data_IF_094011156704
#
_entry.id   IF_094011156704
#
_cell.length_a   1.000
_cell.length_b   1.000
_cell.length_c   1.000
_cell.angle_alpha   90.00
_cell.angle_beta   90.00
_cell.angle_gamma   90.00
#
_symmetry.space_group_name_H-M   'P 1'
#
loop_
_entity.id
_entity.type
_entity.pdbx_description
1 polymer ?
#
# COMPACT_ATOMS: atom_id res chain seq x y z
N UNK A 1 -4.75 4.24 -11.80
CA UNK A 1 -5.59 3.88 -12.57
C UNK A 1 -6.28 2.13 -12.87
N UNK A 2 -7.31 1.29 -13.01
CA UNK A 2 -8.41 0.78 -13.24
C UNK A 2 -8.12 0.35 -14.36
N UNK A 3 -7.90 -1.44 -14.82
CA UNK A 3 -8.67 -2.18 -16.04
C UNK A 3 -8.74 -3.29 -15.42
N UNK A 4 -10.18 -3.34 -16.37
CA UNK A 4 -10.88 -4.99 -16.62
C UNK A 4 -9.76 -6.08 -17.17
N UNK A 5 -9.35 -7.19 -16.75
CA UNK A 5 -8.62 -8.39 -18.03
C UNK A 5 -10.00 -9.37 -17.71
N UNK A 6 -9.98 -9.44 -19.04
CA UNK A 6 -11.09 -10.62 -18.82
C UNK A 6 -9.98 -11.92 -19.56
N UNK A 7 -10.63 -13.37 -19.01
CA UNK A 7 -9.66 -14.42 -19.39
C UNK A 7 -8.73 -14.85 -18.51
N UNK A 8 -7.70 -13.69 -17.61
CA UNK A 8 -6.71 -13.50 -17.69
C UNK A 8 -5.97 -14.71 -16.47
N UNK A 9 -4.97 -15.36 -17.49
CA UNK A 9 -4.57 -16.15 -16.79
C UNK A 9 -2.91 -15.94 -15.59
N UNK A 10 -3.47 -15.95 -14.40
CA UNK A 10 -2.29 -15.71 -13.55
C UNK A 10 -1.49 -16.74 -12.95
N UNK A 11 0.17 -15.89 -12.56
CA UNK A 11 1.41 -17.17 -12.83
C UNK A 11 0.56 -17.44 -11.34
N UNK A 12 -0.26 -17.13 -10.38
CA UNK A 12 -0.41 -18.36 -9.13
C UNK A 12 -1.56 -17.59 -9.10
N UNK A 13 -2.54 -18.35 -9.39
CA UNK A 13 -4.12 -18.42 -8.74
C UNK A 13 -4.56 -18.26 -7.77
N UNK A 14 -5.76 -17.35 -7.10
CA UNK A 14 -6.23 -16.86 -5.95
C UNK A 14 -5.48 -15.86 -5.29
N UNK A 15 -4.23 -15.76 -6.04
CA UNK A 15 -3.35 -14.55 -5.42
C UNK A 15 -3.49 -13.33 -5.96
N UNK A 16 -2.81 -12.13 -5.03
CA UNK A 16 -2.57 -10.81 -5.86
C UNK A 16 -1.28 -10.83 -5.94
N UNK A 17 -1.01 -10.16 -6.90
CA UNK A 17 0.28 -9.93 -7.48
C UNK A 17 0.74 -8.48 -7.94
N UNK A 18 1.94 -8.42 -6.96
CA UNK A 18 2.59 -6.98 -7.50
C UNK A 18 4.05 -6.97 -8.95
N UNK A 19 3.59 -6.47 -9.57
CA UNK A 19 4.61 -6.27 -10.38
C UNK A 19 5.49 -5.07 -10.55
N UNK A 20 6.38 -5.75 -10.56
CA UNK A 20 7.29 -4.47 -10.09
C UNK A 20 8.28 -4.23 -11.20
N UNK A 21 9.20 -3.12 -11.81
CA UNK A 21 10.33 -2.95 -12.70
C UNK A 21 10.52 -1.77 -12.87
N UNK A 22 10.83 -0.90 -14.16
CA UNK A 22 11.18 0.55 -14.54
C UNK A 22 9.83 1.48 -14.26
N UNK A 23 9.14 1.32 -13.90
CA UNK A 23 7.61 1.78 -13.58
C UNK A 23 7.17 1.73 -12.66
N UNK A 24 5.92 2.78 -12.42
CA UNK A 24 5.25 2.44 -10.92
C UNK A 24 4.65 1.31 -11.07
N UNK A 25 4.39 0.92 -9.45
CA UNK A 25 4.20 -0.59 -9.08
C UNK A 25 2.12 -1.11 -9.84
N UNK A 26 2.59 -1.96 -10.40
CA UNK A 26 1.18 -2.37 -10.89
C UNK A 26 0.63 -3.49 -9.84
N UNK A 27 -0.45 -3.66 -9.39
CA UNK A 27 -0.95 -4.31 -9.12
C UNK A 27 -2.36 -5.41 -9.52
N UNK A 28 -2.11 -6.85 -9.53
CA UNK A 28 -3.13 -7.74 -10.40
C UNK A 28 -4.09 -8.62 -9.40
N UNK A 29 -5.06 -8.44 -9.42
CA UNK A 29 -6.58 -9.59 -8.75
C UNK A 29 -7.17 -10.14 -9.27
N UNK A 30 -7.23 -11.60 -9.15
CA UNK A 30 -8.96 -11.85 -9.54
C UNK A 30 -10.10 -11.52 -9.00
N UNK A 31 -11.21 -11.03 -9.56
CA UNK A 31 -12.28 -10.84 -8.73
C UNK A 31 -13.71 -11.57 -8.95
N UNK A 32 -13.49 -12.27 -9.84
CA UNK A 32 -14.32 -13.30 -10.26
C UNK A 32 -13.42 -14.35 -11.11
N UNK A 33 -14.10 -15.54 -11.43
CA UNK A 33 -13.92 -16.43 -12.82
C UNK A 33 -13.18 -16.18 -14.17
N UNK A 34 -13.88 -14.74 -14.50
CA UNK A 34 -13.99 -14.33 -15.95
C UNK A 34 -12.91 -12.87 -15.79
N UNK A 35 -12.94 -12.41 -14.33
CA UNK A 35 -12.43 -10.98 -14.26
C UNK A 35 -11.31 -11.01 -13.40
N UNK A 36 -10.66 -10.09 -14.01
CA UNK A 36 -8.87 -9.83 -13.09
C UNK A 36 -9.12 -8.23 -13.05
N UNK A 37 -8.62 -7.77 -11.90
CA UNK A 37 -8.10 -6.70 -11.73
C UNK A 37 -6.32 -5.95 -12.05
N UNK A 38 -6.40 -5.31 -12.60
CA UNK A 38 -4.94 -4.33 -12.69
C UNK A 38 -4.72 -2.88 -12.51
N UNK A 39 -4.55 -2.75 -11.71
CA UNK A 39 -4.17 -1.22 -11.27
C UNK A 39 -2.97 -0.67 -11.50
N UNK A 40 -3.21 0.37 -12.75
CA UNK A 40 -1.48 1.09 -13.01
C UNK A 40 -1.42 2.30 -12.33
N UNK A 41 -0.34 2.44 -11.40
CA UNK A 41 -0.23 3.91 -11.29
C UNK A 41 0.43 4.57 -12.43
N UNK A 42 -0.27 5.84 -12.65
CA UNK A 42 0.63 6.57 -13.40
C UNK A 42 1.21 7.92 -12.76
N UNK A 43 2.36 8.10 -12.94
CA UNK A 43 2.55 9.17 -12.73
C UNK A 43 2.35 10.47 -13.48
N UNK A 44 1.48 11.48 -13.31
CA UNK A 44 1.46 12.26 -14.29
C UNK A 44 0.82 13.59 -13.62
N UNK A 45 0.55 14.69 -14.19
CA UNK A 45 -0.06 16.11 -13.65
C UNK A 45 -1.22 16.18 -13.29
N UNK A 46 -1.70 15.45 -14.51
CA UNK A 46 -3.32 15.28 -14.92
C UNK A 46 -3.96 14.32 -14.99
N UNK A 47 -4.93 13.65 -14.56
CA UNK A 47 -5.81 12.49 -14.76
C UNK A 47 -5.22 12.08 -16.14
N UNK A 48 -4.99 11.14 -16.95
CA UNK A 48 -5.14 10.17 -17.89
C UNK A 48 -6.43 10.51 -18.80
N UNK A 49 -6.31 10.94 -20.16
CA UNK A 49 -7.71 11.13 -20.86
C UNK A 49 -7.42 10.02 -21.71
N UNK A 50 -8.96 9.22 -22.34
CA UNK A 50 -8.81 9.02 -23.50
C UNK A 50 -8.89 9.52 -24.99
N UNK A 51 -8.66 10.81 -25.53
CA UNK A 51 -8.03 11.28 -26.12
C UNK A 51 -6.63 11.48 -26.23
N UNK A 52 -6.04 11.57 -24.96
CA UNK A 52 -4.39 11.52 -25.34
C UNK A 52 -4.32 9.80 -25.39
N UNK A 53 -3.05 9.65 -26.28
CA UNK A 53 -2.46 8.12 -26.50
C UNK A 53 -1.65 8.16 -24.84
N UNK A 54 -0.80 8.96 -24.20
CA UNK A 54 0.03 9.01 -23.45
C UNK A 54 0.06 7.62 -22.87
N UNK A 55 -0.72 7.58 -21.95
CA UNK A 55 -1.48 6.42 -21.19
C UNK A 55 -1.36 4.99 -21.64
N UNK A 56 -1.65 5.02 -22.89
CA UNK A 56 -1.85 3.63 -23.35
C UNK A 56 -0.29 3.93 -24.24
N UNK A 57 0.53 4.45 -24.49
CA UNK A 57 1.62 4.33 -24.50
C UNK A 57 2.43 4.17 -23.82
N UNK A 58 2.10 4.81 -22.69
CA UNK A 58 2.95 4.29 -20.80
C UNK A 58 2.39 2.71 -20.55
N UNK A 59 1.49 1.98 -20.99
CA UNK A 59 0.84 1.03 -20.99
C UNK A 59 1.58 -0.22 -21.52
N UNK A 60 1.62 0.41 -23.16
CA UNK A 60 2.43 -0.49 -24.16
C UNK A 60 3.68 -0.95 -23.80
N UNK A 61 4.45 0.41 -23.54
CA UNK A 61 6.46 0.44 -24.24
C UNK A 61 7.19 0.18 -22.92
N UNK A 62 6.19 0.73 -20.80
CA UNK A 62 6.75 0.56 -20.21
C UNK A 62 6.18 -0.07 -19.21
N UNK A 63 4.75 -0.66 -19.09
CA UNK A 63 4.11 -1.71 -18.31
C UNK A 63 4.05 -2.96 -18.95
N UNK A 64 3.97 -3.13 -19.91
CA UNK A 64 3.48 -4.95 -20.81
C UNK A 64 4.89 -5.11 -20.82
N UNK A 65 5.83 -4.87 -21.21
CA UNK A 65 7.28 -5.83 -21.54
C UNK A 65 7.57 -6.42 -19.47
N UNK A 66 6.85 -5.90 -18.72
CA UNK A 66 7.31 -6.29 -17.20
C UNK A 66 6.17 -6.88 -16.67
N UNK A 67 5.24 -7.27 -17.45
CA UNK A 67 4.00 -7.73 -16.66
C UNK A 67 4.33 -9.50 -17.97
N UNK A 68 3.94 -10.49 -16.75
CA UNK A 68 4.09 -12.00 -16.85
C UNK A 68 3.66 -12.27 -18.48
N UNK A 69 4.06 -13.46 -19.13
CA UNK A 69 4.01 -13.26 -21.00
C UNK A 69 2.05 -13.79 -20.60
N UNK A 70 2.15 -14.25 -19.54
CA UNK A 70 0.58 -15.33 -19.88
C UNK A 70 -0.86 -14.38 -19.13
N UNK A 71 -0.33 -13.12 -19.00
CA UNK A 71 -1.10 -11.76 -18.84
C UNK A 71 -0.81 -10.92 -20.13
N UNK A 72 -0.06 -10.96 -20.77
CA UNK A 72 -0.08 -10.35 -22.52
C UNK A 72 -1.09 -10.47 -22.98
N UNK A 73 -2.04 -11.57 -23.30
CA UNK A 73 -3.32 -11.57 -24.22
C UNK A 73 -4.23 -10.51 -23.62
N UNK A 74 -4.65 -11.18 -22.54
CA UNK A 74 -6.09 -10.35 -21.68
C UNK A 74 -5.42 -8.80 -21.48
N UNK A 75 -4.23 -8.31 -21.09
CA UNK A 75 -3.53 -6.96 -21.17
C UNK A 75 -4.10 -6.45 -22.27
N UNK A 76 -3.52 -6.70 -23.34
CA UNK A 76 -3.17 -5.81 -24.81
C UNK A 76 -5.12 -5.42 -25.32
N UNK A 77 -5.68 -6.82 -25.09
CA UNK A 77 -7.15 -6.64 -25.12
C UNK A 77 -7.72 -5.28 -24.37
N UNK A 78 -7.77 -5.14 -23.22
CA UNK A 78 -7.74 -4.53 -22.59
C UNK A 78 -7.39 -3.07 -22.74
N UNK A 79 -6.12 -2.81 -23.11
CA UNK A 79 -5.37 -1.80 -23.55
C UNK A 79 -6.45 -1.15 -25.09
N UNK A 80 -6.48 -2.20 -26.22
CA UNK A 80 -7.25 -2.02 -26.98
C UNK A 80 -8.99 -1.85 -26.90
N UNK A 81 -9.23 -1.83 -26.08
CA UNK A 81 -10.69 -1.05 -25.50
C UNK A 81 -10.51 0.18 -25.32
N UNK A 82 -9.52 0.53 -24.62
CA UNK A 82 -9.55 1.89 -24.13
C UNK A 82 -10.36 2.37 -23.56
N UNK A 83 -11.25 1.37 -21.88
CA UNK A 83 -12.07 1.38 -21.18
C UNK A 83 -10.98 1.57 -20.02
N UNK A 84 -11.12 2.69 -19.19
CA UNK A 84 -10.62 2.45 -17.75
C UNK A 84 -11.02 3.39 -16.63
N UNK A 85 -10.71 2.99 -15.39
CA UNK A 85 -11.11 4.31 -14.23
C UNK A 85 -10.20 4.68 -13.92
N UNK A 86 -10.05 5.85 -14.10
CA UNK A 86 -9.04 6.83 -13.54
C UNK A 86 -9.44 7.45 -11.83
N UNK A 87 -8.79 7.35 -10.57
CA UNK A 87 -8.93 7.99 -9.30
C UNK A 87 -7.28 8.10 -9.05
N UNK A 88 -7.31 9.47 -8.26
CA UNK A 88 -6.36 10.17 -7.96
C UNK A 88 -5.83 8.89 -6.49
N UNK A 89 -4.39 8.85 -6.72
CA UNK A 89 -3.77 8.29 -5.33
C UNK A 89 -3.31 9.57 -4.50
N UNK A 90 -3.84 9.48 -2.61
CA UNK A 90 -3.48 10.30 -1.94
C UNK A 90 -3.59 9.64 -0.92
N UNK A 91 -2.75 9.80 -0.09
CA UNK A 91 -2.82 9.65 1.55
C UNK A 91 -3.54 11.12 2.40
N UNK A 92 -5.05 10.56 2.92
CA UNK A 92 -5.57 11.62 3.43
C UNK A 92 -6.01 10.67 5.20
N UNK A 93 -4.98 11.54 6.19
CA UNK A 93 -5.27 11.19 7.49
C UNK A 93 -6.74 11.38 8.08
N UNK A 94 -6.91 10.34 8.94
CA UNK A 94 -8.77 10.02 9.77
C UNK A 94 -8.57 11.45 10.10
N UNK A 95 -9.86 11.88 10.21
CA UNK A 95 -10.50 12.93 10.17
C UNK A 95 -11.15 12.78 11.76
N UNK A 96 -10.83 13.76 12.64
CA UNK A 96 -11.39 13.32 14.20
C UNK A 96 -13.52 14.59 13.79
N UNK A 97 -13.79 13.25 14.53
CA UNK A 97 -15.54 13.33 14.02
C UNK A 97 -15.97 13.47 15.41
N UNK A 98 -17.35 14.16 15.71
CA UNK A 98 -18.03 14.51 16.86
C UNK A 98 -18.45 15.60 16.99
N UNK A 99 -17.78 16.52 16.16
CA UNK A 99 -18.15 18.12 16.23
C UNK A 99 -18.82 18.51 15.20
N UNK A 100 -19.69 17.99 14.31
CA UNK A 100 -20.83 18.17 13.53
C UNK A 100 -21.67 17.20 13.88
N UNK A 101 -23.06 17.45 14.41
CA UNK A 101 -24.07 16.91 14.60
C UNK A 101 -24.85 16.26 13.26
N UNK A 102 -25.09 15.24 13.61
CA UNK A 102 -26.12 14.34 12.54
C UNK A 102 -25.56 13.81 11.20
N UNK A 103 -23.78 13.95 11.41
CA UNK A 103 -22.88 13.70 10.54
C UNK A 103 -22.02 12.44 11.13
N UNK A 104 -21.86 11.57 9.71
CA UNK A 104 -21.15 10.37 10.35
C UNK A 104 -20.17 10.37 8.92
N UNK A 105 -18.59 10.18 9.36
CA UNK A 105 -17.79 9.54 7.77
C UNK A 105 -17.46 8.44 8.17
N UNK A 106 -17.11 7.63 6.99
CA UNK A 106 -16.33 6.38 7.04
C UNK A 106 -15.88 6.34 5.53
N UNK A 107 -14.78 4.96 5.79
CA UNK A 107 -13.93 4.53 4.43
C UNK A 107 -13.11 5.71 4.00
N UNK A 108 -12.88 5.76 2.77
CA UNK A 108 -11.99 7.21 2.41
C UNK A 108 -12.20 8.12 2.50
N UNK A 109 -13.53 8.75 2.73
CA UNK A 109 -14.07 9.83 3.16
C UNK A 109 -13.46 10.81 4.81
N UNK A 110 -13.59 8.99 5.50
CA UNK A 110 -13.08 9.15 6.48
C UNK A 110 -11.00 9.37 6.76
N UNK A 111 -10.74 8.35 5.63
CA UNK A 111 -9.38 7.92 5.80
C UNK A 111 -8.67 7.44 4.66
N UNK A 112 -7.93 7.79 3.53
CA UNK A 112 -8.04 7.80 2.59
C UNK A 112 -6.47 6.90 2.39
N UNK A 113 -5.93 5.90 2.06
CA UNK A 113 -4.88 5.36 1.54
C UNK A 113 -4.77 4.96 0.66
N UNK A 114 -3.25 5.09 0.41
CA UNK A 114 -2.99 4.04 -1.47
C UNK A 114 -3.31 2.90 -1.58
N UNK A 115 -4.18 2.17 -2.58
CA UNK A 115 -4.49 1.04 -2.73
C UNK A 115 -4.11 -0.19 -2.86
N UNK A 116 -1.92 -0.05 -3.18
CA UNK A 116 -1.49 -1.12 -3.26
C UNK A 116 -1.34 -2.20 -2.21
N UNK A 117 -2.21 -2.07 -1.03
CA UNK A 117 -1.98 -3.10 -0.04
C UNK A 117 -3.40 -3.66 -0.46
N UNK A 118 -4.25 -3.35 -0.81
CA UNK A 118 -5.72 -3.60 -0.48
C UNK A 118 -6.12 -3.21 0.64
N UNK A 119 -5.53 -3.04 1.92
CA UNK A 119 -6.23 -2.49 2.79
C UNK A 119 -7.59 -1.82 3.79
N UNK A 120 -7.88 -0.90 2.38
CA UNK A 120 -8.84 -0.22 2.37
C UNK A 120 -10.51 -0.65 3.07
N UNK A 121 -10.17 -1.44 2.28
CA UNK A 121 -11.78 -2.21 2.70
C UNK A 121 -11.99 -2.75 4.33
N UNK A 122 -10.74 -3.20 4.18
CA UNK A 122 -10.36 -4.04 5.27
C UNK A 122 -10.45 -2.96 7.02
N UNK A 123 -9.80 -1.84 6.29
CA UNK A 123 -10.09 -0.53 7.56
C UNK A 123 -11.61 -0.40 7.61
N UNK A 124 -12.45 -0.28 6.28
CA UNK A 124 -13.73 0.42 6.09
C UNK A 124 -14.53 -0.78 6.85
N UNK A 125 -14.61 -1.64 6.84
CA UNK A 125 -15.62 -2.97 7.40
C UNK A 125 -14.82 -2.63 8.95
N UNK A 126 -13.81 -3.34 9.15
CA UNK A 126 -13.72 -2.67 11.37
C UNK A 126 -14.17 -1.40 11.48
N UNK A 127 -14.02 -0.29 10.62
CA UNK A 127 -14.45 0.85 10.99
C UNK A 127 -16.20 0.70 11.17
N UNK A 128 -16.67 0.20 10.50
CA UNK A 128 -18.03 -0.03 10.65
C UNK A 128 -18.71 -1.20 11.22
N UNK A 129 -17.97 -1.91 11.28
CA UNK A 129 -18.51 -2.59 12.79
C UNK A 129 -18.24 -2.17 14.30
N UNK A 130 -16.87 -1.51 14.15
CA UNK A 130 -16.41 -1.01 15.41
C UNK A 130 -17.97 0.13 15.87
N UNK A 131 -18.08 0.53 14.64
CA UNK A 131 -18.80 2.39 14.86
C UNK A 131 -20.33 1.42 15.44
N UNK A 132 -20.95 0.15 14.25
CA UNK A 132 -21.88 -0.04 15.22
C UNK A 132 -22.06 -0.76 16.70
N UNK A 133 -21.15 -1.47 17.00
CA UNK A 133 -20.59 -1.49 18.67
C UNK A 133 -20.88 -0.05 19.49
N UNK A 134 -20.34 0.94 19.14
CA UNK A 134 -20.49 1.88 19.91
C UNK A 134 -21.80 2.50 19.97
N UNK A 135 -22.44 2.61 18.61
CA UNK A 135 -23.86 2.92 18.70
C UNK A 135 -24.72 2.73 18.67
N UNK A 136 -24.81 0.84 19.31
CA UNK A 136 -25.42 -0.10 19.42
C UNK A 136 -25.74 -0.05 20.88
N UNK A 137 -27.97 0.90 21.36
CA UNK A 137 -28.46 1.33 22.05
C UNK A 137 -28.59 2.65 22.40
N UNK A 138 -27.11 3.21 21.93
CA UNK A 138 -27.25 4.69 21.53
C UNK A 138 -28.63 5.76 21.06
N UNK A 139 -29.21 6.37 21.90
CA UNK A 139 -30.31 7.51 21.63
C UNK A 139 -29.22 8.61 20.34
N UNK A 140 -29.61 8.41 18.99
CA UNK A 140 -28.65 9.93 17.89
C UNK A 140 -29.06 10.90 18.27
N UNK A 141 -29.73 11.77 18.92
CA UNK A 141 -30.64 12.39 19.55
C UNK A 141 -30.00 12.88 20.53
N UNK A 142 -29.33 12.23 21.37
CA UNK A 142 -28.25 12.57 22.30
C UNK A 142 -26.99 12.50 21.26
N UNK A 143 -26.69 14.26 20.92
CA UNK A 143 -25.72 14.47 20.34
C UNK A 143 -24.31 14.13 21.23
N UNK A 144 -24.61 14.51 22.20
CA UNK A 144 -22.96 14.71 23.54
C UNK A 144 -22.91 13.12 23.75
N UNK A 145 -23.25 12.44 23.74
CA UNK A 145 -23.18 10.57 23.76
C UNK A 145 -22.75 10.58 22.55
N UNK A 146 -23.27 10.97 21.38
CA UNK A 146 -23.01 10.49 20.37
C UNK A 146 -21.34 10.93 20.31
N UNK A 147 -21.12 11.94 20.53
CA UNK A 147 -19.88 12.75 20.38
C UNK A 147 -18.74 12.37 20.83
N UNK A 148 -19.32 11.59 22.02
CA UNK A 148 -17.94 10.99 23.26
C UNK A 148 -17.92 9.62 22.46
N UNK A 149 -19.17 8.90 22.01
CA UNK A 149 -18.71 7.35 20.73
C UNK A 149 -17.73 7.95 19.98
N UNK A 150 -18.12 8.68 19.35
CA UNK A 150 -17.36 9.22 17.82
C UNK A 150 -15.90 9.53 18.47
N UNK A 151 -15.29 10.04 19.45
CA UNK A 151 -14.03 10.51 19.92
C UNK A 151 -13.26 8.66 20.05
N UNK A 152 -14.65 7.61 21.06
CA UNK A 152 -13.65 7.02 21.27
C UNK A 152 -13.77 5.67 20.36
N UNK A 153 -14.60 6.11 19.09
CA UNK A 153 -14.53 5.53 17.77
C UNK A 153 -12.91 6.19 17.21
N UNK A 154 -12.58 6.92 17.40
CA UNK A 154 -11.20 7.01 16.98
C UNK A 154 -10.07 6.92 17.42
N UNK A 155 -10.24 6.88 18.85
CA UNK A 155 -8.82 6.61 19.40
C UNK A 155 -8.84 5.04 19.17
N UNK A 156 -10.12 3.94 19.42
CA UNK A 156 -10.13 2.92 19.15
C UNK A 156 -9.34 1.87 17.72
N UNK A 157 -9.74 2.76 16.81
CA UNK A 157 -9.28 2.61 15.44
C UNK A 157 -7.80 2.67 14.89
N UNK A 158 -7.15 3.34 15.76
CA UNK A 158 -6.20 3.96 15.46
C UNK A 158 -5.01 2.41 15.32
N UNK A 159 -4.80 1.62 16.09
CA UNK A 159 -4.14 0.39 16.13
C UNK A 159 -4.17 -0.16 14.45
N UNK A 160 -5.24 -0.53 13.91
CA UNK A 160 -5.79 -1.13 12.47
C UNK A 160 -4.95 -0.44 11.73
N UNK A 161 -5.59 0.93 12.08
CA UNK A 161 -5.58 2.21 10.78
C UNK A 161 -3.98 2.58 10.76
N UNK A 162 -3.49 2.78 11.74
CA UNK A 162 -1.88 3.19 11.20
C UNK A 162 -1.28 2.24 11.09
N UNK A 163 -1.22 0.66 11.60
CA UNK A 163 -0.60 -0.28 10.63
C UNK A 163 -0.43 -0.10 9.05
N UNK A 164 -2.08 -0.13 8.74
CA UNK A 164 -1.96 -0.34 7.28
C UNK A 164 -1.81 1.05 6.57
N UNK A 165 -1.92 2.66 7.30
CA UNK A 165 -1.72 4.14 6.33
C UNK A 165 -0.05 3.14 6.13
N UNK A 166 0.34 3.29 6.99
CA UNK A 166 2.11 3.49 7.27
C UNK A 166 1.98 2.64 6.39
N UNK A 167 2.03 1.32 6.29
CA UNK A 167 2.42 -0.03 5.53
C UNK A 167 1.97 0.55 3.72
N UNK A 168 1.09 1.15 3.33
CA UNK A 168 0.24 1.72 1.99
C UNK A 168 1.37 2.55 1.46
N UNK A 169 2.02 3.52 2.25
CA UNK A 169 2.84 4.64 1.97
C UNK A 169 4.12 3.92 1.72
N UNK A 170 5.07 3.14 3.04
CA UNK A 170 5.74 2.57 2.85
C UNK A 170 6.15 1.58 1.61
N UNK A 171 5.55 0.90 1.50
CA UNK A 171 5.62 -0.46 0.08
C UNK A 171 5.44 0.31 -1.15
N UNK A 172 4.75 1.39 -1.13
CA UNK A 172 4.48 2.13 -2.49
C UNK A 172 5.65 2.80 -2.84
N UNK A 173 6.73 3.89 -1.68
CA UNK A 173 7.96 3.81 -1.39
C UNK A 173 8.70 3.21 -2.09
N UNK A 174 8.63 2.02 -1.33
CA UNK A 174 10.20 0.76 -1.69
C UNK A 174 10.27 -0.06 -3.02
N UNK A 175 8.26 -0.16 -3.45
CA UNK A 175 8.46 -0.78 -4.60
C UNK A 175 8.59 -0.16 -5.73
N UNK A 176 8.75 1.00 -5.82
CA UNK A 176 9.17 2.46 -6.70
C UNK A 176 10.46 2.65 -6.51
N UNK A 177 11.29 2.31 -5.79
CA UNK A 177 12.70 2.38 -5.88
C UNK A 177 13.07 3.17 -6.80
N UNK A 178 12.95 4.44 -5.97
CA UNK A 178 13.13 5.67 -6.91
C UNK A 178 14.19 6.16 -6.82
N UNK A 179 15.36 6.13 -5.41
CA UNK A 179 16.63 5.59 -5.20
C UNK A 179 17.33 5.29 -4.85
N UNK A 180 18.66 5.31 -4.65
CA UNK A 180 19.57 4.09 -4.02
C UNK A 180 19.29 3.64 -3.11
N UNK A 181 19.32 4.13 -2.01
CA UNK A 181 18.96 4.05 -1.14
C UNK A 181 17.66 3.26 -0.95
N UNK A 182 16.41 3.43 -1.28
CA UNK A 182 14.64 2.64 -1.58
C UNK A 182 15.25 1.46 -2.43
N UNK A 183 16.65 0.93 -3.49
CA UNK A 183 16.66 0.30 -4.36
C UNK A 183 17.31 -0.76 -3.45
N UNK A 184 18.43 -0.50 -2.63
CA UNK A 184 19.02 -1.50 -1.74
C UNK A 184 17.89 -1.91 -0.34
N UNK A 185 16.62 -1.05 0.37
CA UNK A 185 16.07 -1.41 0.70
C UNK A 185 14.80 -1.81 0.04
N UNK A 186 14.15 -2.23 -0.74
CA UNK A 186 13.81 -2.89 -1.66
C UNK A 186 14.52 -4.26 -1.94
N UNK A 187 15.70 -4.36 -2.38
CA UNK A 187 16.31 -6.11 -2.63
C UNK A 187 16.57 -6.55 -0.99
N UNK A 188 16.86 -6.02 -0.14
CA UNK A 188 16.59 -6.19 1.44
C UNK A 188 15.49 -7.07 1.46
N UNK A 189 14.46 -6.10 1.42
CA UNK A 189 13.02 -6.62 1.85
C UNK A 189 12.78 -8.24 0.95
N UNK A 190 12.73 -8.00 -0.14
CA UNK A 190 12.53 -9.56 -0.42
C UNK A 190 13.22 -11.00 -0.10
N UNK A 191 15.06 -10.54 -0.19
CA UNK A 191 16.27 -11.64 0.48
C UNK A 191 15.36 -11.61 2.18
N UNK A 192 14.44 -10.64 2.87
CA UNK A 192 14.08 -11.20 4.01
C UNK A 192 13.10 -11.70 4.05
N UNK A 193 12.21 -11.83 3.14
CA UNK A 193 10.71 -12.60 2.88
C UNK A 193 11.48 -13.95 2.49
N UNK A 194 12.59 -13.82 1.87
CA UNK A 194 13.17 -15.50 1.73
C UNK A 194 13.72 -16.38 2.74
N UNK A 195 13.69 -15.77 3.92
CA UNK A 195 14.03 -16.28 5.16
C UNK A 195 12.97 -16.91 5.72
N UNK A 196 11.79 -17.05 5.24
CA UNK A 196 10.85 -17.63 5.73
C UNK A 196 10.01 -16.75 7.02
N UNK A 197 9.15 -18.05 7.53
CA UNK A 197 9.08 -17.83 9.02
C UNK A 197 8.21 -16.67 9.31
N UNK A 198 8.52 -16.35 10.47
CA UNK A 198 8.10 -14.88 11.40
C UNK A 198 8.65 -13.78 10.17
N UNK A 199 9.42 -13.73 9.19
CA UNK A 199 9.89 -12.66 8.41
C UNK A 199 8.64 -12.54 7.16
N UNK A 200 7.74 -13.44 7.15
CA UNK A 200 6.86 -13.43 6.22
C UNK A 200 5.93 -13.49 6.40
N UNK A 201 4.88 -14.30 8.01
CA UNK A 201 4.20 -14.51 8.98
C UNK A 201 3.88 -12.63 9.46
N UNK A 202 4.75 -12.47 9.91
CA UNK A 202 4.61 -10.93 10.54
C UNK A 202 3.99 -9.82 9.87
N UNK A 203 4.51 -9.57 9.09
CA UNK A 203 4.33 -8.27 7.75
C UNK A 203 3.34 -8.73 6.72
N UNK A 204 3.28 -10.39 6.70
CA UNK A 204 1.45 -10.43 6.20
C UNK A 204 0.58 -10.74 7.10
N UNK A 205 0.85 -10.36 8.19
CA UNK A 205 -0.39 -10.39 9.10
C UNK A 205 -0.68 -9.15 9.55
N UNK A 206 0.46 -8.58 9.52
CA UNK A 206 0.31 -6.68 9.45
C UNK A 206 -0.39 -6.28 8.32
N UNK A 207 0.02 -6.45 7.24
CA UNK A 207 -1.02 -6.44 5.74
C UNK A 207 -1.82 -6.59 5.84
N UNK A 208 -2.55 -7.64 6.39
CA UNK A 208 -3.96 -8.20 6.27
C UNK A 208 -4.58 -7.40 7.03
N UNK A 209 -4.19 -7.41 8.06
CA UNK A 209 -4.79 -6.18 9.29
C UNK A 209 -5.26 -7.57 10.33
N UNK A 210 -4.92 -8.48 10.37
CA UNK A 210 -4.49 -9.54 11.16
C UNK A 210 -3.78 -9.49 12.52
N UNK A 211 -2.76 -8.90 12.40
CA UNK A 211 -1.97 -8.47 13.63
C UNK A 211 -2.00 -6.98 13.22
N UNK A 212 -2.96 -5.92 14.55
CA UNK A 212 -2.74 -4.63 14.00
C UNK A 212 -1.88 -3.79 15.12
N UNK A 213 -0.47 -4.35 15.06
CA UNK A 213 0.01 -3.99 16.53
C UNK A 213 1.28 -3.09 15.37
N UNK A 214 1.23 -1.76 16.37
CA UNK A 214 2.30 -1.09 15.47
C UNK A 214 4.07 -0.85 15.55
N UNK A 215 3.81 -1.48 17.15
CA UNK A 215 5.22 -1.98 17.86
C UNK A 215 5.77 -2.95 16.06
N UNK A 216 5.41 -4.32 16.17
CA UNK A 216 4.87 -5.10 15.20
C UNK A 216 5.40 -4.37 13.93
N UNK A 217 4.88 -3.53 13.67
CA UNK A 217 5.47 -3.06 11.84
C UNK A 217 6.57 -2.34 12.57
N UNK A 218 6.62 -1.79 13.70
CA UNK A 218 8.08 -0.99 13.77
C UNK A 218 9.22 -2.15 13.80
N UNK A 219 8.80 -2.92 14.17
CA UNK A 219 10.38 -4.01 14.50
C UNK A 219 10.59 -4.85 12.93
N UNK A 220 9.55 -5.17 12.61
CA UNK A 220 9.49 -5.62 11.15
C UNK A 220 10.17 -4.67 10.06
N UNK A 221 9.85 -3.71 9.68
CA UNK A 221 10.23 -2.42 9.35
C UNK A 221 11.58 -2.21 9.74
N UNK A 222 12.34 -2.02 10.90
CA UNK A 222 13.82 -1.84 10.85
C UNK A 222 14.07 -3.19 10.89
N UNK A 223 13.84 -4.33 11.28
CA UNK A 223 14.84 -5.23 11.14
C UNK A 223 15.00 -5.87 9.13
N UNK A 224 13.89 -5.28 8.29
CA UNK A 224 14.33 -5.04 6.66
C UNK A 224 15.16 -4.23 6.44
N UNK A 225 15.28 -2.79 7.35
CA UNK A 225 16.24 -2.39 6.87
C UNK A 225 17.60 -2.45 7.45
N UNK A 226 18.12 -3.31 8.86
CA UNK A 226 19.07 -3.64 8.93
C UNK A 226 19.86 -5.20 8.36
N UNK A 227 18.76 -5.59 7.96
CA UNK A 227 18.99 -6.57 7.20
C UNK A 227 19.48 -6.42 5.72
N UNK A 228 18.87 -5.72 4.99
CA UNK A 228 19.07 -4.97 3.45
C UNK A 228 20.80 -4.35 3.88
N UNK A 229 20.77 -3.88 4.78
CA UNK A 229 22.34 -2.88 4.76
C UNK A 229 23.29 -4.08 4.80
N UNK A 230 22.96 -5.27 5.77
CA UNK A 230 23.73 -6.74 5.88
C UNK A 230 23.75 -7.34 4.79
N UNK A 231 22.36 -7.71 3.22
CA UNK A 231 22.92 -7.93 1.87
C UNK A 231 23.70 -7.38 1.15
N UNK A 232 23.72 -5.64 1.34
CA UNK A 232 24.85 -5.02 0.91
C UNK A 232 26.32 -4.86 0.90
N UNK A 233 25.80 -5.11 2.22
CA UNK A 233 27.73 -5.01 2.86
C UNK A 233 28.33 -6.68 1.76
N UNK A 234 27.45 -7.61 2.14
CA UNK A 234 28.34 -9.29 1.64
C UNK A 234 28.11 -9.33 0.04
N UNK A 235 27.11 -8.55 -0.83
CA UNK A 235 27.38 -8.26 -2.36
C UNK A 235 28.64 -7.79 -2.64
N UNK A 236 29.04 -6.50 -1.55
CA UNK A 236 30.13 -5.65 -2.02
C UNK A 236 31.41 -6.21 -2.09
N UNK A 237 31.44 -7.18 -0.97
CA UNK A 237 32.73 -7.84 -0.15
C UNK A 237 33.77 -6.69 0.16
N UNK A 238 34.64 -7.04 0.33
CA UNK A 238 35.89 -6.33 1.34
C UNK A 238 36.31 -5.20 0.72
N UNK A 239 36.61 -5.51 -1.20
CA UNK A 239 37.43 -4.02 -1.75
C UNK A 239 35.51 -3.38 -2.00
N UNK A 240 34.71 -3.59 -1.92
CA UNK A 240 34.15 -2.70 -1.92
C UNK A 240 32.91 -1.72 -0.78
N UNK A 241 34.06 -2.39 0.77
CA UNK A 241 33.41 -1.97 2.32
C UNK A 241 33.30 -0.29 1.89
N UNK A 242 34.17 0.35 1.75
CA UNK A 242 33.95 1.47 1.54
C UNK A 242 32.94 2.43 1.20
N UNK A 243 32.40 2.01 0.13
CA UNK A 243 31.24 2.38 -0.86
C UNK A 243 29.51 1.27 -0.01
N UNK A 244 30.01 0.92 0.24
CA UNK A 244 29.00 0.01 1.09
C UNK A 244 28.66 0.74 2.34
N UNK A 245 29.42 1.50 2.85
CA UNK A 245 29.61 2.36 4.54
C UNK A 245 28.76 3.16 4.15
N UNK A 246 29.14 4.15 2.62
CA UNK A 246 28.38 5.75 2.12
C UNK A 246 27.00 4.94 1.91
N UNK A 247 26.18 3.48 1.73
CA UNK A 247 25.40 2.95 1.22
C UNK A 247 24.13 2.38 1.98
N UNK A 248 24.64 2.30 3.48
CA UNK A 248 24.19 1.73 4.74
C UNK A 248 23.82 3.20 5.24
N UNK A 249 24.55 3.80 5.24
CA UNK A 249 23.87 5.52 5.54
C UNK A 249 22.74 5.95 5.05
N UNK A 250 23.02 6.20 3.94
CA UNK A 250 21.98 6.47 2.49
C UNK A 250 20.78 5.63 2.81
N UNK A 251 21.10 3.92 2.65
CA UNK A 251 19.72 3.19 3.21
C UNK A 251 19.09 3.52 4.46
N UNK A 252 20.00 3.61 5.50
CA UNK A 252 19.40 3.32 7.10
C UNK A 252 18.59 5.37 6.83
N UNK A 253 19.03 6.38 6.57
CA UNK A 253 18.44 7.38 5.96
C UNK A 253 17.16 8.11 5.12
N UNK A 254 17.79 6.72 3.91
CA UNK A 254 16.20 6.62 3.56
C UNK A 254 14.90 6.24 4.60
N UNK A 255 15.06 4.78 4.87
CA UNK A 255 14.31 4.24 5.80
C UNK A 255 13.79 5.03 6.61
N UNK A 256 14.81 6.17 7.38
CA UNK A 256 13.73 6.90 8.45
C UNK A 256 13.09 8.10 7.73
N UNK A 257 13.25 8.37 6.81
CA UNK A 257 13.14 9.38 6.17
C UNK A 257 11.17 9.17 5.80
N UNK A 258 11.27 8.05 5.09
CA UNK A 258 10.09 7.06 4.50
C UNK A 258 9.18 6.73 5.51
N UNK A 259 9.74 6.40 7.17
CA UNK A 259 8.71 5.83 7.64
C UNK A 259 8.48 6.69 9.00
N UNK A 260 9.26 7.63 9.22
CA UNK A 260 8.94 8.50 10.57
C UNK A 260 7.82 9.44 10.75
N UNK A 261 8.01 10.16 9.18
CA UNK A 261 6.43 11.29 8.94
C UNK A 261 5.23 10.73 9.30
N UNK A 262 5.07 9.29 8.46
CA UNK A 262 3.83 8.84 8.61
C UNK A 262 3.37 8.57 10.03
N UNK A 263 4.15 7.51 10.34
CA UNK A 263 4.56 7.64 11.65
C UNK A 263 4.11 8.39 12.78
N UNK A 264 4.65 9.67 12.67
CA UNK A 264 4.46 10.91 13.89
C UNK A 264 3.12 11.21 12.89
N UNK A 265 2.53 11.66 12.19
CA UNK A 265 1.34 11.93 12.06
C UNK A 265 0.31 10.58 12.55
N UNK A 266 0.46 9.42 12.61
CA UNK A 266 -0.62 8.32 13.15
C UNK A 266 -0.61 9.02 14.75
N UNK A 267 0.95 8.79 15.42
CA UNK A 267 1.05 9.25 16.67
C UNK A 267 0.15 10.26 16.90
N UNK A 268 0.29 11.77 16.44
CA UNK A 268 -0.06 12.58 16.74
C UNK A 268 -1.49 13.34 16.78
N UNK A 269 -2.46 12.04 16.10
CA UNK A 269 -3.63 12.49 15.80
C UNK A 269 -4.50 11.28 16.42
#
# INVERSE_FOLDING_TARGET
VGLALHHAKLPAPNRGHVILGDHAPVLVYQVSDDETRMLCAYRATKPPSLSNNDFFDYLTEQVLPNVPEELHPSFKAAIALRQFRAMPNQYLSAVKQGHQEGFIVLGDALNMRHPLTGGGMTVGLNDTALMARLLHGVDLGDHKLVSQKLHLFHRKRKNLDAVINVLSIALYSLFAADTRGLQILQRGCFEYFMLGGDCVDGPMGLLSGMLPFPMLLFNHFFSVAFYAIYVNFAARGVLGFPLALLEAFDAFYTAVVVFTPYLWKELMQ
#
